data_IF_567055023925
#
_entry.id   IF_567055023925
#
_cell.length_a   1.000
_cell.length_b   1.000
_cell.length_c   1.000
_cell.angle_alpha   90.00
_cell.angle_beta   90.00
_cell.angle_gamma   90.00
#
_symmetry.space_group_name_H-M   'P 1'
#
loop_
_entity.id
_entity.type
_entity.pdbx_description
1 polymer ?
#
# COMPACT_ATOMS: atom_id res chain seq x y z
N UNK A 1 25.39 14.27 37.48
CA UNK A 1 24.44 15.41 36.52
C UNK A 1 25.33 15.65 35.48
N UNK A 2 25.51 14.49 34.86
CA UNK A 2 26.18 14.61 33.05
C UNK A 2 25.56 15.81 32.10
N UNK A 3 26.72 16.88 31.84
CA UNK A 3 25.78 17.38 30.25
C UNK A 3 25.96 17.06 29.37
N UNK A 4 24.79 16.62 29.02
CA UNK A 4 24.28 15.98 27.51
C UNK A 4 24.81 16.86 26.25
N UNK A 5 25.81 16.48 25.92
CA UNK A 5 26.74 17.34 24.72
C UNK A 5 25.30 17.29 23.62
N UNK A 6 24.93 19.02 23.52
CA UNK A 6 24.33 19.18 22.09
C UNK A 6 24.95 18.91 20.76
N UNK A 7 24.88 17.91 20.80
CA UNK A 7 25.76 17.33 19.55
C UNK A 7 24.11 17.27 18.23
N UNK A 8 24.61 18.41 17.41
CA UNK A 8 23.25 18.25 16.31
C UNK A 8 23.12 16.89 16.08
N UNK A 9 22.01 16.73 15.27
CA UNK A 9 21.32 15.70 14.73
C UNK A 9 21.59 14.88 13.79
N UNK A 10 22.56 13.94 13.73
CA UNK A 10 23.15 13.22 12.62
C UNK A 10 22.23 13.41 11.33
N UNK A 11 23.26 14.68 10.12
CA UNK A 11 22.90 14.70 8.92
C UNK A 11 22.98 13.49 7.97
N UNK A 12 21.95 13.26 6.96
CA UNK A 12 22.70 12.18 6.20
C UNK A 12 23.53 12.59 4.89
N UNK A 13 24.24 11.77 4.37
CA UNK A 13 24.77 11.95 3.07
C UNK A 13 24.11 12.69 1.76
N UNK A 14 23.25 13.31 1.46
CA UNK A 14 22.44 13.79 0.50
C UNK A 14 22.41 13.90 -1.07
N UNK A 15 24.01 14.02 -1.43
CA UNK A 15 24.25 13.60 -2.55
C UNK A 15 24.16 12.24 -2.94
N UNK A 16 24.68 11.53 -1.72
CA UNK A 16 24.15 9.94 -2.06
C UNK A 16 23.37 9.62 -2.03
N UNK A 17 22.51 10.03 -1.21
CA UNK A 17 20.68 9.60 -1.32
C UNK A 17 20.10 9.78 -2.20
N UNK A 18 20.57 11.07 -3.27
CA UNK A 18 19.79 11.15 -4.55
C UNK A 18 20.58 10.42 -5.66
N UNK A 19 21.40 9.90 -5.67
CA UNK A 19 21.97 8.80 -6.05
C UNK A 19 21.70 7.57 -6.03
N UNK A 20 21.28 7.34 -4.91
CA UNK A 20 20.70 5.73 -4.49
C UNK A 20 19.13 5.90 -4.91
N UNK A 21 18.21 7.01 -4.74
CA UNK A 21 16.89 6.93 -5.33
C UNK A 21 16.71 6.96 -6.82
N UNK A 22 17.91 7.64 -7.40
CA UNK A 22 17.58 7.16 -9.11
C UNK A 22 18.05 5.83 -9.55
N UNK A 23 19.28 5.42 -8.92
CA UNK A 23 19.14 4.10 -9.58
C UNK A 23 18.47 2.88 -8.77
N UNK A 24 17.84 3.66 -7.55
CA UNK A 24 16.64 2.37 -7.39
C UNK A 24 15.37 2.36 -8.16
N UNK A 25 14.76 3.90 -8.92
CA UNK A 25 13.56 3.94 -9.77
C UNK A 25 14.36 3.62 -11.06
N UNK A 26 15.40 3.57 -11.73
CA UNK A 26 15.84 2.39 -12.76
C UNK A 26 15.79 1.30 -13.04
N UNK A 27 15.55 0.58 -11.77
CA UNK A 27 15.86 -0.59 -11.60
C UNK A 27 14.24 -1.32 -12.18
N UNK A 28 14.30 -2.13 -12.97
CA UNK A 28 12.75 -3.05 -13.39
C UNK A 28 12.41 -4.01 -12.44
N UNK A 29 11.24 -4.31 -12.12
CA UNK A 29 10.89 -5.21 -11.13
C UNK A 29 9.51 -4.12 -10.86
N UNK A 30 8.24 -4.57 -11.11
CA UNK A 30 7.01 -4.51 -10.66
C UNK A 30 6.12 -5.66 -9.46
N UNK A 31 5.76 -5.92 -8.89
CA UNK A 31 4.80 -6.37 -8.09
C UNK A 31 4.61 -7.90 -8.23
N UNK A 32 5.81 -8.48 -7.41
CA UNK A 32 5.72 -10.26 -7.60
C UNK A 32 7.35 -10.37 -8.86
N UNK A 33 7.75 -9.20 -9.03
CA UNK A 33 9.18 -9.36 -9.77
C UNK A 33 9.97 -8.34 -8.97
N UNK A 34 9.80 -8.09 -7.58
CA UNK A 34 10.69 -7.75 -7.08
C UNK A 34 12.38 -7.89 -6.49
N UNK A 35 12.76 -9.29 -7.35
CA UNK A 35 14.09 -9.78 -6.79
C UNK A 35 15.57 -9.18 -6.76
N UNK A 36 15.25 -7.89 -7.89
CA UNK A 36 16.39 -7.20 -8.72
C UNK A 36 16.48 -5.83 -7.80
N UNK A 37 15.32 -5.62 -7.34
CA UNK A 37 15.39 -3.93 -6.12
C UNK A 37 16.09 -4.17 -4.39
N UNK A 38 15.61 -5.83 -4.37
CA UNK A 38 15.64 -6.49 -2.97
C UNK A 38 17.04 -6.62 -2.78
N UNK A 39 17.89 -6.97 -4.32
CA UNK A 39 19.08 -7.58 -4.72
C UNK A 39 20.15 -6.41 -4.57
N UNK A 40 19.85 -5.20 -4.85
CA UNK A 40 20.59 -4.14 -5.03
C UNK A 40 20.77 -3.62 -3.75
N UNK A 41 19.59 -3.54 -2.88
CA UNK A 41 19.31 -2.68 -1.33
C UNK A 41 20.24 -4.01 -1.09
N UNK A 42 20.29 -5.20 -0.45
CA UNK A 42 20.96 -6.01 0.04
C UNK A 42 22.67 -6.04 -0.11
N UNK A 43 22.67 -6.04 -1.31
CA UNK A 43 24.10 -5.38 -1.69
C UNK A 43 24.46 -3.94 -0.88
N UNK A 44 23.76 -2.94 -1.09
CA UNK A 44 24.43 -1.70 -0.46
C UNK A 44 24.58 -2.09 1.10
N UNK A 45 23.42 -2.51 1.74
CA UNK A 45 23.80 -2.86 3.18
C UNK A 45 24.95 -3.87 3.30
N UNK A 46 25.23 -4.62 2.86
CA UNK A 46 26.50 -6.01 2.85
C UNK A 46 27.77 -4.82 2.00
N UNK A 47 27.85 -4.07 1.40
CA UNK A 47 29.13 -3.10 1.19
C UNK A 47 29.30 -2.16 2.26
N UNK A 48 27.87 -1.71 2.71
CA UNK A 48 28.13 -0.81 4.13
C UNK A 48 28.38 -1.92 5.70
N UNK A 49 28.55 -2.84 5.60
CA UNK A 49 29.25 -3.66 6.99
C UNK A 49 28.11 -4.28 7.58
N UNK A 50 26.79 -4.67 6.70
CA UNK A 50 25.88 -5.16 7.46
C UNK A 50 26.02 -7.11 7.39
N UNK A 51 26.36 -7.46 8.98
CA UNK A 51 26.21 -8.82 8.92
C UNK A 51 25.47 -9.86 8.49
N UNK A 52 26.12 -10.84 7.69
CA UNK A 52 25.00 -11.83 7.04
C UNK A 52 23.94 -12.19 7.76
N UNK A 53 24.21 -12.75 9.07
CA UNK A 53 23.01 -13.30 9.87
C UNK A 53 21.64 -11.85 10.15
N UNK A 54 21.96 -10.92 10.14
CA UNK A 54 21.29 -9.63 10.17
C UNK A 54 20.29 -9.86 8.73
N UNK A 55 20.80 -9.85 8.11
CA UNK A 55 19.98 -9.90 6.52
C UNK A 55 19.40 -11.41 6.33
N UNK A 56 17.65 -10.90 6.36
CA UNK A 56 16.97 -12.16 5.98
C UNK A 56 15.81 -11.73 4.91
N UNK A 57 15.26 -12.95 4.50
CA UNK A 57 14.76 -12.80 3.07
C UNK A 57 13.13 -13.43 4.24
N UNK A 58 11.91 -12.88 4.12
CA UNK A 58 10.97 -13.79 4.86
C UNK A 58 10.57 -14.90 3.56
N UNK A 59 9.25 -15.74 4.06
CA UNK A 59 8.81 -16.76 2.60
C UNK A 59 7.22 -15.73 2.45
N UNK A 60 7.32 -14.82 2.44
CA UNK A 60 5.93 -13.76 2.13
C UNK A 60 5.24 -14.92 0.95
N UNK A 61 6.31 -14.21 -0.25
CA UNK A 61 6.22 -15.21 -1.48
C UNK A 61 5.41 -16.26 -2.06
N UNK A 62 5.75 -17.38 -1.08
CA UNK A 62 5.13 -18.63 -1.07
C UNK A 62 3.95 -18.68 -0.23
N UNK A 63 3.31 -17.80 0.34
CA UNK A 63 2.07 -17.87 1.33
C UNK A 63 1.41 -16.81 0.33
N UNK A 64 1.39 -15.98 -0.87
CA UNK A 64 0.95 -15.16 -1.38
C UNK A 64 0.16 -15.73 -2.84
N UNK A 65 -1.00 -16.25 -3.28
CA UNK A 65 -1.65 -16.95 -3.88
C UNK A 65 -1.23 -16.85 -5.36
N UNK A 66 -0.52 -15.66 -5.65
CA UNK A 66 0.41 -15.35 -6.93
C UNK A 66 1.61 -15.73 -7.17
N UNK A 67 2.06 -15.53 -6.12
CA UNK A 67 3.64 -15.84 -5.97
C UNK A 67 4.45 -15.01 -5.91
N UNK A 68 5.59 -14.93 -6.30
CA UNK A 68 6.94 -14.31 -6.18
C UNK A 68 7.93 -14.41 -6.26
N UNK A 69 8.95 -13.54 -6.61
CA UNK A 69 10.36 -13.75 -6.99
C UNK A 69 11.01 -13.95 -5.87
N UNK A 70 10.83 -12.90 -4.45
CA UNK A 70 11.05 -12.58 -3.28
C UNK A 70 9.69 -12.53 -2.45
N UNK A 71 10.19 -12.70 -1.14
CA UNK A 71 9.52 -12.19 0.13
C UNK A 71 9.89 -10.56 0.85
N UNK A 72 9.79 -10.16 1.19
CA UNK A 72 9.96 -9.07 2.36
C UNK A 72 11.41 -8.99 2.65
N UNK A 73 12.37 -8.39 2.08
CA UNK A 73 13.79 -7.81 2.95
C UNK A 73 13.64 -7.36 4.29
N UNK A 74 14.63 -8.09 5.34
CA UNK A 74 14.28 -7.44 6.35
C UNK A 74 16.31 -7.71 7.52
N UNK A 75 16.09 -6.08 7.28
CA UNK A 75 17.35 -6.28 8.67
C UNK A 75 17.28 -5.89 9.73
N UNK A 76 17.81 -6.56 10.50
CA UNK A 76 17.95 -6.53 12.19
C UNK A 76 19.00 -6.53 12.35
N UNK A 77 19.19 -5.09 13.66
CA UNK A 77 20.15 -4.91 14.16
C UNK A 77 20.19 -4.91 15.63
N UNK A 78 21.02 -5.08 16.49
CA UNK A 78 20.87 -4.63 17.92
C UNK A 78 21.56 -3.37 18.09
N UNK A 79 20.72 -3.20 19.13
CA UNK A 79 21.09 -2.10 19.54
C UNK A 79 22.42 -1.47 19.95
N UNK A 80 23.08 -0.04 20.01
CA UNK A 80 24.41 -0.02 20.36
C UNK A 80 24.07 0.82 21.82
N UNK A 81 22.73 1.25 21.50
CA UNK A 81 21.95 2.06 23.02
C UNK A 81 21.00 1.10 23.59
N UNK A 82 20.74 1.23 24.87
CA UNK A 82 19.56 1.05 25.34
C UNK A 82 18.17 1.62 24.76
N UNK A 83 17.05 0.76 24.90
CA UNK A 83 15.77 1.48 24.47
C UNK A 83 14.56 0.58 23.67
N UNK A 84 13.31 1.00 23.10
CA UNK A 84 12.56 -0.22 22.37
C UNK A 84 13.17 0.03 20.70
N UNK A 85 12.89 -1.51 20.86
CA UNK A 85 13.35 -1.84 19.20
C UNK A 85 12.19 -0.70 18.69
N UNK A 86 13.08 -0.39 17.38
CA UNK A 86 11.89 0.46 15.97
C UNK A 86 11.76 -0.25 14.96
N UNK A 87 10.77 0.22 14.44
CA UNK A 87 10.59 -0.71 12.92
C UNK A 87 10.31 0.60 11.67
N UNK A 88 11.30 0.60 10.74
CA UNK A 88 11.11 1.33 9.31
C UNK A 88 10.48 0.21 8.35
N UNK A 89 9.80 1.13 7.71
CA UNK A 89 9.10 0.08 6.30
C UNK A 89 8.67 0.53 5.50
N UNK A 90 9.43 0.12 4.34
CA UNK A 90 8.56 0.77 3.22
C UNK A 90 8.31 0.02 1.75
N UNK A 91 7.97 -0.16 0.91
CA UNK A 91 7.51 -1.28 0.01
C UNK A 91 8.70 -0.92 -1.45
N UNK A 92 8.64 -1.78 -2.19
CA UNK A 92 10.06 -1.86 -3.29
C UNK A 92 8.87 -1.98 -4.74
N UNK A 93 8.07 -2.54 -4.68
CA UNK A 93 6.94 -2.89 -5.67
C UNK A 93 6.70 -1.64 -6.22
N UNK A 94 6.56 -0.71 -7.64
CA UNK A 94 5.76 -0.04 -7.93
C UNK A 94 4.50 -0.46 -9.17
N UNK A 95 3.71 0.06 -9.29
CA UNK A 95 2.44 -0.16 -10.39
C UNK A 95 3.04 -0.15 -11.73
N UNK A 96 2.26 -1.49 -12.54
CA UNK A 96 2.54 -1.59 -13.84
C UNK A 96 2.73 -0.42 -14.48
N UNK A 97 2.50 0.58 -14.38
CA UNK A 97 2.40 1.87 -15.21
C UNK A 97 4.20 2.12 -15.18
N UNK A 98 4.78 1.87 -14.41
CA UNK A 98 6.06 2.05 -14.09
C UNK A 98 7.10 1.03 -15.58
N UNK A 99 6.68 0.43 -16.01
CA UNK A 99 7.43 -0.65 -16.78
C UNK A 99 8.32 -0.06 -17.38
N UNK A 100 9.48 0.33 -17.60
CA UNK A 100 10.83 0.83 -18.62
C UNK A 100 10.22 2.69 -18.10
N UNK A 101 10.33 2.91 -16.80
CA UNK A 101 10.13 4.49 -16.34
C UNK A 101 12.16 4.59 -16.60
N UNK A 102 11.98 5.58 -17.00
CA UNK A 102 13.86 6.25 -16.63
C UNK A 102 13.99 7.26 -15.92
N UNK A 103 14.51 7.53 -14.72
CA UNK A 103 14.07 8.53 -13.92
C UNK A 103 14.82 10.03 -14.64
N UNK A 104 14.93 11.05 -14.79
CA UNK A 104 15.35 12.19 -14.96
C UNK A 104 15.06 13.59 -14.23
N UNK A 105 16.03 14.27 -14.02
CA UNK A 105 16.07 15.23 -13.13
C UNK A 105 15.69 16.88 -13.82
N UNK A 106 14.85 17.03 -13.39
CA UNK A 106 14.04 18.33 -14.23
C UNK A 106 13.83 19.52 -12.90
N UNK A 107 15.23 20.49 -12.87
CA UNK A 107 14.91 21.46 -11.73
C UNK A 107 15.31 20.67 -10.19
N UNK A 108 14.14 20.81 -9.79
CA UNK A 108 13.73 20.05 -8.01
C UNK A 108 12.92 19.06 -8.43
N UNK A 109 12.35 18.88 -9.44
CA UNK A 109 11.85 17.33 -9.46
C UNK A 109 12.38 16.41 -9.87
N UNK A 110 12.34 14.88 -9.86
CA UNK A 110 12.75 13.59 -10.31
C UNK A 110 11.56 13.25 -11.51
N UNK A 111 11.46 13.23 -12.70
CA UNK A 111 10.37 12.45 -13.09
C UNK A 111 10.60 11.53 -14.34
N UNK A 112 9.62 10.97 -14.80
CA UNK A 112 9.95 9.71 -15.55
C UNK A 112 10.41 10.60 -17.03
N UNK A 113 11.23 10.19 -18.10
CA UNK A 113 11.84 10.39 -19.25
C UNK A 113 10.63 10.30 -20.58
N UNK A 114 9.90 9.17 -19.87
CA UNK A 114 8.44 9.43 -21.08
C UNK A 114 7.43 9.60 -20.65
N UNK A 115 6.55 10.07 -21.28
CA UNK A 115 5.17 10.85 -20.92
C UNK A 115 4.00 9.17 -20.94
N UNK A 116 4.53 8.56 -21.23
CA UNK A 116 3.77 7.12 -21.32
C UNK A 116 4.32 6.21 -19.87
N UNK A 117 4.56 6.59 -19.27
CA UNK A 117 5.37 5.79 -17.82
C UNK A 117 5.38 6.26 -16.62
N UNK A 118 4.44 6.22 -15.76
CA UNK A 118 4.77 6.55 -14.36
C UNK A 118 6.30 6.86 -13.79
N UNK A 119 6.56 7.32 -12.69
CA UNK A 119 8.17 6.74 -12.25
C UNK A 119 8.51 5.79 -11.25
N UNK A 120 7.05 5.58 -10.09
CA UNK A 120 7.69 4.46 -9.08
C UNK A 120 8.31 5.16 -8.17
N UNK A 121 8.26 6.36 -8.10
CA UNK A 121 8.59 7.26 -6.63
C UNK A 121 7.66 6.47 -5.51
N UNK A 122 6.79 6.16 -5.66
CA UNK A 122 5.92 5.30 -5.14
C UNK A 122 6.10 3.96 -5.20
N UNK A 123 6.33 3.19 -4.16
CA UNK A 123 7.42 4.10 -3.29
C UNK A 123 8.89 3.96 -2.84
N UNK A 124 9.34 3.72 -3.91
CA UNK A 124 11.50 3.55 -3.82
C UNK A 124 11.63 4.73 -3.12
N UNK A 125 11.10 5.86 -3.55
CA UNK A 125 11.80 7.01 -2.26
C UNK A 125 11.18 6.43 -0.73
N UNK A 126 10.63 6.30 -0.35
CA UNK A 126 10.43 5.69 1.20
C UNK A 126 11.52 4.59 1.30
N UNK A 127 11.28 3.62 0.47
CA UNK A 127 12.61 2.54 0.67
C UNK A 127 13.66 3.17 0.58
N UNK A 128 14.14 3.95 -0.08
CA UNK A 128 15.40 4.71 -0.44
C UNK A 128 15.53 5.64 0.51
N UNK A 129 14.60 6.21 1.01
CA UNK A 129 15.00 6.97 2.65
C UNK A 129 15.59 6.33 3.95
N UNK A 130 14.56 4.84 3.82
CA UNK A 130 15.22 3.94 5.23
C UNK A 130 16.50 3.57 5.06
N UNK A 131 16.96 3.08 3.57
CA UNK A 131 18.17 2.54 3.07
C UNK A 131 19.00 3.63 3.40
N UNK A 132 18.79 4.96 3.50
CA UNK A 132 20.18 6.05 3.83
C UNK A 132 19.89 5.82 5.01
N UNK A 133 19.08 5.85 6.10
CA UNK A 133 19.13 5.73 7.52
C UNK A 133 19.95 4.41 7.45
N UNK A 134 19.59 2.91 7.29
CA UNK A 134 20.58 2.28 7.38
C UNK A 134 21.88 2.00 6.99
N UNK A 135 21.97 2.71 5.60
CA UNK A 135 23.63 3.07 5.44
C UNK A 135 24.08 3.72 6.39
N UNK A 136 23.76 4.87 6.69
CA UNK A 136 24.83 6.13 7.43
C UNK A 136 24.80 5.74 9.12
N UNK A 137 23.76 4.76 9.61
CA UNK A 137 24.49 4.18 11.18
C UNK A 137 25.04 2.64 11.10
N UNK A 138 25.33 2.22 9.51
CA UNK A 138 26.06 1.36 9.76
C UNK A 138 27.35 1.37 8.93
N UNK A 139 27.82 2.49 8.54
CA UNK A 139 29.83 3.19 7.85
C UNK A 139 30.09 3.52 9.02
N UNK A 140 28.80 4.44 9.70
CA UNK A 140 29.60 5.91 10.89
C UNK A 140 29.72 5.24 12.18
N UNK A 141 28.88 3.90 12.40
CA UNK A 141 28.78 3.74 13.40
C UNK A 141 27.75 4.39 14.45
N UNK A 142 26.67 5.08 14.11
CA UNK A 142 25.98 5.74 14.76
C UNK A 142 25.28 5.07 15.77
N UNK A 143 25.19 6.21 16.86
CA UNK A 143 24.50 5.22 18.23
C UNK A 143 23.23 5.24 17.74
N UNK A 144 22.51 3.92 18.23
CA UNK A 144 20.77 3.54 18.22
C UNK A 144 20.35 2.52 19.17
N UNK A 145 19.54 3.04 19.33
CA UNK A 145 18.54 1.39 19.86
C UNK A 145 18.43 0.17 18.73
N UNK A 146 17.66 -0.43 19.84
CA UNK A 146 17.39 -1.94 18.12
C UNK A 146 16.72 -1.71 17.26
N UNK A 147 16.74 -1.71 16.19
CA UNK A 147 16.37 -1.89 14.64
C UNK A 147 15.81 -2.70 14.12
N UNK A 148 14.71 -2.26 12.89
CA UNK A 148 14.64 -3.51 12.18
C UNK A 148 14.03 -2.49 11.19
N UNK A 149 14.80 -3.17 10.09
CA UNK A 149 14.19 -2.12 8.61
C UNK A 149 13.58 -3.34 7.70
N UNK A 150 12.67 -2.83 7.42
CA UNK A 150 11.67 -3.62 6.20
C UNK A 150 11.19 -3.22 4.95
N UNK A 151 12.38 -4.06 3.96
CA UNK A 151 11.51 -3.25 2.35
C UNK A 151 10.26 -4.50 1.89
N UNK A 152 9.58 -4.11 2.31
CA UNK A 152 7.99 -5.24 1.67
C UNK A 152 7.91 -5.09 0.28
N UNK A 153 7.47 -6.32 -0.35
CA UNK A 153 6.61 -6.39 -1.75
C UNK A 153 5.41 -6.72 -1.87
N UNK A 154 5.10 -6.75 -3.12
CA UNK A 154 3.51 -6.90 -3.48
C UNK A 154 2.48 -5.86 -2.69
N UNK A 155 2.92 -4.24 -2.01
CA UNK A 155 1.83 -3.51 -1.89
C UNK A 155 0.76 -3.11 -2.73
N UNK A 156 0.94 -3.15 -3.95
CA UNK A 156 0.39 -2.54 -4.93
C UNK A 156 -0.69 -3.20 -5.27
N UNK A 157 -0.78 -4.91 -4.79
CA UNK A 157 -1.72 -5.84 -5.14
C UNK A 157 -2.57 -5.86 -4.25
N UNK A 158 -2.49 -5.48 -2.83
CA UNK A 158 -3.27 -5.26 -2.47
C UNK A 158 -2.29 -5.79 -0.48
N UNK A 159 -1.54 -4.61 0.14
CA UNK A 159 -0.57 -4.85 1.08
C UNK A 159 0.27 -6.40 0.91
N UNK A 160 -0.38 -7.04 0.44
CA UNK A 160 0.68 -9.02 0.37
C UNK A 160 1.55 -8.86 0.83
N UNK A 161 2.45 -8.52 0.88
CA UNK A 161 3.94 -8.09 1.65
C UNK A 161 3.77 -8.01 2.99
N UNK A 162 3.00 -6.99 3.75
CA UNK A 162 2.91 -6.60 5.11
C UNK A 162 1.60 -7.65 5.58
N UNK A 163 1.08 -8.11 4.66
CA UNK A 163 -0.48 -9.27 4.90
C UNK A 163 0.09 -10.76 5.35
N UNK A 164 1.13 -11.06 4.57
CA UNK A 164 2.18 -12.50 4.79
C UNK A 164 3.24 -12.32 5.76
N UNK A 165 3.41 -10.92 6.21
CA UNK A 165 4.99 -10.91 7.00
C UNK A 165 5.07 -11.40 8.37
N UNK A 166 6.21 -12.53 8.44
CA UNK A 166 6.13 -12.91 9.53
C UNK A 166 6.55 -12.26 10.73
N UNK A 167 5.46 -11.81 11.84
CA UNK A 167 5.91 -10.47 12.62
C UNK A 167 6.71 -10.66 13.99
N UNK A 168 6.75 -12.43 13.89
CA UNK A 168 7.94 -12.62 14.93
C UNK A 168 9.60 -12.43 14.68
N UNK A 169 10.04 -12.03 13.22
CA UNK A 169 11.08 -11.07 12.50
C UNK A 169 11.30 -10.26 12.90
N UNK A 170 10.35 -9.25 13.36
CA UNK A 170 10.87 -7.98 13.59
C UNK A 170 10.96 -7.37 15.11
N UNK A 171 10.94 -8.61 15.91
CA UNK A 171 11.84 -8.36 17.03
C UNK A 171 11.01 -7.53 18.44
N UNK A 172 9.89 -7.89 17.84
CA UNK A 172 8.84 -6.63 19.33
C UNK A 172 9.05 -5.31 19.11
N UNK A 173 9.06 -4.97 17.96
CA UNK A 173 8.96 -3.31 17.63
C UNK A 173 8.03 -2.76 18.26
N UNK A 174 8.54 -1.71 19.30
CA UNK A 174 7.40 -0.66 20.13
C UNK A 174 7.17 0.92 19.72
N UNK A 175 7.95 1.59 18.39
CA UNK A 175 7.83 2.23 17.95
C UNK A 175 7.54 1.65 16.38
N UNK A 176 6.87 2.34 15.60
CA UNK A 176 6.91 1.71 14.01
C UNK A 176 6.26 2.63 12.76
N UNK A 177 7.23 3.23 11.62
CA UNK A 177 7.38 4.31 10.70
C UNK A 177 7.05 3.65 9.38
N UNK A 178 6.19 3.84 8.45
CA UNK A 178 6.05 3.18 7.40
C UNK A 178 6.69 4.53 6.59
N UNK A 179 7.24 4.45 5.40
CA UNK A 179 7.47 5.27 4.65
C UNK A 179 7.14 5.68 3.25
N UNK A 180 5.29 5.47 3.25
CA UNK A 180 4.89 5.82 2.07
C UNK A 180 4.01 6.48 2.17
N UNK A 181 3.88 7.79 1.24
CA UNK A 181 2.58 9.04 1.81
C UNK A 181 3.54 10.05 0.62
N UNK A 182 2.75 10.94 0.20
CA UNK A 182 3.05 12.25 -0.65
C UNK A 182 4.61 13.25 0.37
N UNK A 183 4.13 13.68 1.28
CA UNK A 183 5.06 14.99 1.53
C UNK A 183 5.27 14.37 3.23
N UNK A 184 6.77 14.23 3.39
CA UNK A 184 7.31 14.21 5.06
C UNK A 184 6.70 14.69 5.86
N UNK A 185 5.87 15.87 5.64
CA UNK A 185 5.47 16.38 7.00
C UNK A 185 3.79 15.74 6.95
N UNK A 186 3.62 15.17 6.28
CA UNK A 186 1.75 14.48 6.63
C UNK A 186 2.32 13.09 7.50
N UNK A 187 1.89 13.14 8.65
CA UNK A 187 2.12 12.20 9.45
C UNK A 187 0.39 11.65 9.69
N UNK A 188 0.51 10.03 9.06
CA UNK A 188 -0.49 10.00 8.64
C UNK A 188 -0.99 8.78 9.63
N UNK A 189 -1.96 9.09 10.37
CA UNK A 189 -2.12 8.05 11.92
C UNK A 189 -3.20 7.17 11.72
N UNK A 190 -3.80 7.29 9.89
CA UNK A 190 -5.09 6.17 10.38
C UNK A 190 -4.89 5.94 8.32
N UNK A 191 -5.54 4.76 8.66
CA UNK A 191 -6.33 4.85 6.86
C UNK A 191 -7.44 3.80 6.68
N UNK A 192 -8.02 3.75 5.46
CA UNK A 192 -9.21 2.83 5.33
C UNK A 192 -9.22 1.69 5.29
N UNK A 193 -10.18 0.92 5.69
CA UNK A 193 -10.50 -0.35 5.10
C UNK A 193 -10.43 -0.85 3.88
N UNK A 194 -10.25 -2.16 3.25
CA UNK A 194 -10.86 -2.70 2.12
C UNK A 194 -11.26 -3.96 1.73
N UNK A 195 -12.04 -4.12 1.02
CA UNK A 195 -12.85 -5.14 1.12
C UNK A 195 -13.34 -5.60 -0.59
N UNK A 196 -12.41 -6.48 -0.78
CA UNK A 196 -13.12 -7.18 -2.55
C UNK A 196 -13.87 -8.05 -3.18
N UNK A 197 -14.57 -7.89 -3.95
CA UNK A 197 -15.68 -9.36 -4.20
C UNK A 197 -15.55 -9.28 -5.43
N UNK A 198 -15.81 -10.76 -5.85
CA UNK A 198 -15.87 -11.14 -6.99
C UNK A 198 -17.51 -11.96 -7.24
N UNK A 199 -18.23 -11.33 -8.05
CA UNK A 199 -19.36 -11.64 -8.65
C UNK A 199 -19.48 -12.67 -9.33
N UNK A 200 -19.50 -13.83 -9.53
CA UNK A 200 -19.97 -14.58 -10.85
C UNK A 200 -21.70 -14.92 -11.13
N UNK A 201 -22.20 -14.65 -12.06
CA UNK A 201 -23.67 -14.41 -12.20
C UNK A 201 -23.40 -15.43 -13.78
N UNK A 202 -24.65 -16.07 -13.55
CA UNK A 202 -25.10 -17.60 -14.10
C UNK A 202 -26.27 -16.98 -14.83
N UNK A 203 -26.62 -17.03 -16.22
CA UNK A 203 -27.87 -17.16 -16.44
C UNK A 203 -28.23 -18.45 -17.31
N UNK A 204 -28.88 -18.34 -18.36
CA UNK A 204 -29.57 -19.09 -19.21
C UNK A 204 -29.48 -18.85 -20.85
N UNK A 205 -28.17 -19.31 -21.83
CA UNK A 205 -28.49 -19.22 -23.01
C UNK A 205 -29.31 -19.75 -23.74
N UNK A 206 -29.66 -18.69 -25.09
CA UNK A 206 -30.66 -18.67 -26.20
C UNK A 206 -30.13 -17.58 -27.51
N UNK A 207 -30.84 -18.69 -28.21
CA UNK A 207 -30.58 -17.57 -29.36
C UNK A 207 -31.36 -16.10 -29.67
N UNK A 208 -31.05 -15.02 -29.54
CA UNK A 208 -31.72 -13.93 -29.37
C UNK A 208 -32.81 -13.66 -30.40
N UNK A 209 -32.53 -14.01 -31.05
CA UNK A 209 -33.07 -13.57 -32.78
C UNK A 209 -34.56 -14.83 -32.76
N UNK A 210 -34.65 -15.70 -31.62
CA UNK A 210 -35.43 -16.79 -32.39
C UNK A 210 -36.17 -17.30 -31.25
N UNK A 211 -35.57 -17.25 -29.79
CA UNK A 211 -35.92 -17.82 -28.64
C UNK A 211 -35.44 -17.18 -27.40
N UNK A 212 -35.80 -15.57 -27.41
CA UNK A 212 -34.82 -14.76 -26.52
C UNK A 212 -35.61 -14.99 -24.74
N UNK A 213 -37.09 -15.43 -25.08
CA UNK A 213 -37.70 -15.42 -23.82
C UNK A 213 -37.76 -16.68 -22.70
N UNK A 214 -36.57 -17.81 -23.76
CA UNK A 214 -36.03 -18.58 -23.02
C UNK A 214 -34.67 -18.63 -22.75
N UNK A 215 -33.86 -17.51 -22.30
CA UNK A 215 -32.62 -17.14 -22.24
C UNK A 215 -32.86 -16.32 -20.88
N UNK A 216 -31.87 -16.43 -19.94
CA UNK A 216 -31.83 -15.47 -18.56
C UNK A 216 -30.40 -14.61 -19.00
N UNK A 217 -30.63 -13.42 -19.61
CA UNK A 217 -29.25 -12.58 -19.38
C UNK A 217 -28.37 -12.19 -18.14
N UNK A 218 -26.90 -12.87 -17.97
CA UNK A 218 -26.30 -12.35 -17.23
C UNK A 218 -25.93 -11.02 -17.26
N UNK A 219 -26.26 -10.50 -18.71
CA UNK A 219 -25.45 -9.17 -18.78
C UNK A 219 -26.96 -8.42 -18.07
N UNK A 220 -27.81 -8.67 -18.57
CA UNK A 220 -29.31 -7.65 -17.81
C UNK A 220 -29.37 -7.73 -16.05
N UNK A 221 -29.07 -9.10 -15.63
CA UNK A 221 -28.69 -9.14 -14.28
C UNK A 221 -27.49 -8.49 -13.53
N UNK A 222 -26.63 -8.22 -14.18
CA UNK A 222 -25.40 -7.54 -14.04
C UNK A 222 -25.57 -5.72 -14.03
N UNK A 223 -26.23 -5.36 -15.21
CA UNK A 223 -26.90 -4.07 -15.76
C UNK A 223 -27.73 -3.54 -14.43
N UNK A 224 -28.88 -4.30 -14.17
CA UNK A 224 -30.19 -3.59 -13.33
C UNK A 224 -29.16 -3.68 -12.01
N UNK A 225 -28.14 -4.92 -11.25
CA UNK A 225 -27.71 -4.92 -10.37
C UNK A 225 -26.79 -3.22 -9.91
N UNK A 226 -26.12 -3.02 -10.98
CA UNK A 226 -25.29 -2.19 -11.14
C UNK A 226 -25.65 -0.61 -11.23
N UNK A 227 -27.02 -0.70 -11.64
CA UNK A 227 -28.20 0.50 -11.64
C UNK A 227 -28.84 1.14 -10.72
N UNK A 228 -29.32 -0.52 -9.97
CA UNK A 228 -29.81 -0.22 -8.44
C UNK A 228 -28.59 0.79 -7.27
N UNK A 229 -27.67 0.05 -7.43
CA UNK A 229 -26.44 0.29 -6.75
C UNK A 229 -26.36 1.83 -6.90
N UNK A 230 -26.21 2.64 -8.00
CA UNK A 230 -26.17 3.85 -8.48
C UNK A 230 -27.19 4.82 -7.73
N UNK A 231 -28.64 4.34 -8.53
CA UNK A 231 -29.42 4.86 -7.86
C UNK A 231 -29.82 5.05 -6.43
N UNK A 232 -29.57 4.12 -5.50
CA UNK A 232 -29.60 4.14 -4.25
C UNK A 232 -28.56 4.55 -3.54
N UNK A 233 -27.62 5.26 -4.28
CA UNK A 233 -26.12 5.87 -3.58
C UNK A 233 -25.34 4.69 -2.93
N UNK A 234 -25.16 3.83 -3.28
CA UNK A 234 -24.15 2.65 -2.95
C UNK A 234 -23.19 2.38 -4.11
N UNK A 235 -23.11 3.03 -4.96
CA UNK A 235 -21.90 2.96 -5.84
C UNK A 235 -20.78 4.63 -5.92
N UNK A 236 -20.08 4.68 -5.91
CA UNK A 236 -18.86 6.02 -6.01
C UNK A 236 -18.71 6.11 -4.11
N UNK A 237 -18.91 7.46 -4.11
CA UNK A 237 -18.70 7.86 -3.06
C UNK A 237 -20.49 7.72 -1.62
N UNK A 238 -20.18 6.80 -1.06
CA UNK A 238 -21.10 6.73 -0.39
C UNK A 238 -21.03 7.59 0.82
N UNK A 239 -21.79 7.91 1.07
CA UNK A 239 -22.51 8.45 2.69
C UNK A 239 -24.09 8.42 2.76
N UNK A 240 -24.49 7.80 3.97
CA UNK A 240 -25.36 7.25 5.11
C UNK A 240 -25.35 7.54 6.24
N UNK A 241 -26.07 7.92 7.21
CA UNK A 241 -26.08 8.58 8.60
C UNK A 241 -25.25 9.05 8.74
N UNK A 242 -24.61 9.99 8.05
CA UNK A 242 -23.15 10.72 8.96
C UNK A 242 -22.07 9.83 8.66
N UNK A 243 -22.26 8.71 7.87
CA UNK A 243 -20.94 7.60 7.62
C UNK A 243 -20.38 7.82 6.32
N UNK A 244 -19.15 7.84 6.55
CA UNK A 244 -18.61 7.88 4.38
C UNK A 244 -17.83 6.65 4.53
N UNK A 245 -17.84 5.70 3.26
CA UNK A 245 -17.02 4.96 2.37
C UNK A 245 -17.16 5.39 0.88
N UNK A 246 -16.36 4.38 0.50
CA UNK A 246 -16.52 3.89 -1.26
C UNK A 246 -16.94 2.60 -1.60
N UNK A 247 -17.67 2.49 -2.75
CA UNK A 247 -17.55 1.34 -3.46
C UNK A 247 -17.24 2.02 -5.14
N UNK A 248 -17.03 0.71 -5.40
CA UNK A 248 -16.72 0.70 -7.00
C UNK A 248 -16.96 -0.93 -7.87
N UNK A 249 -17.57 -1.04 -8.68
CA UNK A 249 -17.57 -1.91 -9.69
C UNK A 249 -16.75 -1.22 -10.98
N UNK A 250 -15.07 -2.16 -10.60
CA UNK A 250 -14.02 -1.87 -10.90
C UNK A 250 -13.69 -2.93 -12.54
N UNK A 251 -14.29 -3.82 -12.96
CA UNK A 251 -14.44 -5.00 -13.87
C UNK A 251 -15.23 -5.73 -13.77
N UNK A 252 -16.31 -5.65 -15.46
CA UNK A 252 -17.22 -6.31 -16.04
C UNK A 252 -16.89 -7.31 -17.14
N UNK A 253 -16.84 -8.74 -17.03
CA UNK A 253 -16.59 -9.71 -18.58
C UNK A 253 -18.07 -10.51 -18.80
N UNK A 254 -17.98 -10.67 -19.76
CA UNK A 254 -19.04 -11.80 -20.71
C UNK A 254 -19.38 -11.46 -21.84
N UNK A 255 -20.26 -12.18 -22.03
CA UNK A 255 -20.66 -12.13 -24.27
C UNK A 255 -19.49 -12.37 -25.05
N UNK A 256 -19.90 -13.44 -25.86
CA UNK A 256 -19.05 -13.38 -26.45
C UNK A 256 -19.48 -13.20 -28.57
N UNK A 257 -20.89 -12.95 -28.45
CA UNK A 257 -21.65 -12.65 -29.91
C UNK A 257 -22.81 -12.13 -29.36
N UNK A 258 -23.68 -11.11 -30.48
CA UNK A 258 -24.61 -10.45 -30.13
C UNK A 258 -25.66 -11.30 -30.18
N UNK A 259 -25.62 -12.35 -31.15
CA UNK A 259 -26.90 -13.54 -31.30
C UNK A 259 -27.52 -13.96 -30.62
N UNK A 260 -26.55 -14.54 -29.15
CA UNK A 260 -26.80 -15.68 -28.02
C UNK A 260 -26.95 -14.43 -26.86
N UNK A 261 -28.27 -14.86 -25.99
CA UNK A 261 -28.04 -14.50 -24.79
C UNK A 261 -27.08 -14.91 -23.79
N UNK A 262 -26.99 -13.88 -23.19
CA UNK A 262 -25.21 -14.25 -22.45
C UNK A 262 -25.43 -14.72 -21.28
N UNK A 263 -25.13 -15.94 -21.01
CA UNK A 263 -25.15 -17.16 -19.79
C UNK A 263 -24.00 -16.90 -19.14
N UNK A 264 -23.11 -16.27 -18.66
CA UNK A 264 -22.30 -15.99 -18.09
C UNK A 264 -21.33 -14.39 -17.86
N UNK A 265 -21.60 -13.71 -16.57
CA UNK A 265 -21.00 -12.38 -16.69
C UNK A 265 -19.80 -12.76 -15.21
N UNK A 266 -18.74 -12.17 -15.10
CA UNK A 266 -17.89 -12.11 -14.07
C UNK A 266 -17.74 -9.92 -13.77
N UNK A 267 -17.99 -10.24 -12.47
CA UNK A 267 -17.83 -8.63 -11.97
C UNK A 267 -17.17 -8.73 -10.57
N UNK A 268 -16.24 -7.59 -10.97
CA UNK A 268 -15.04 -7.11 -9.65
C UNK A 268 -15.62 -6.18 -9.11
N UNK A 269 -15.78 -6.19 -7.41
CA UNK A 269 -16.35 -4.87 -6.69
C UNK A 269 -14.99 -4.80 -5.47
N UNK A 270 -15.16 -4.01 -5.10
CA UNK A 270 -14.67 -3.54 -3.65
C UNK A 270 -15.37 -2.22 -2.89
N UNK A 271 -15.55 -2.59 -1.86
CA UNK A 271 -15.88 -1.64 -0.83
C UNK A 271 -14.58 -0.74 0.41
N UNK A 272 -14.91 0.70 0.71
CA UNK A 272 -14.00 0.52 1.12
C UNK A 272 -14.36 1.87 2.28
N UNK A 273 -14.15 1.89 3.42
CA UNK A 273 -14.61 2.94 4.84
C UNK A 273 -13.55 2.60 5.71
N UNK A 274 -13.08 4.02 6.43
CA UNK A 274 -12.45 3.87 7.81
C UNK A 274 -13.19 2.92 9.04
N UNK A 275 -14.84 2.92 9.14
CA UNK A 275 -15.82 2.18 9.75
C UNK A 275 -15.95 0.94 9.14
N UNK A 276 -15.50 -0.17 9.91
CA UNK A 276 -15.93 -1.44 9.11
C UNK A 276 -17.40 -1.72 9.27
N UNK A 277 -18.29 -1.74 10.01
CA UNK A 277 -19.12 -1.91 10.28
C UNK A 277 -19.82 -1.20 8.74
N UNK A 278 -19.94 0.28 8.76
CA UNK A 278 -20.23 0.72 7.39
C UNK A 278 -20.08 0.28 6.02
N UNK A 279 -18.53 -0.38 5.97
CA UNK A 279 -17.56 -1.09 5.10
C UNK A 279 -18.66 -2.29 4.52
N UNK A 280 -19.22 -3.42 5.86
CA UNK A 280 -19.65 -4.54 5.89
C UNK A 280 -21.35 -3.71 5.18
N UNK A 281 -21.74 -2.85 5.53
CA UNK A 281 -23.08 -2.59 5.11
C UNK A 281 -22.99 -2.29 3.20
N UNK A 282 -22.08 -1.72 3.23
CA UNK A 282 -21.61 -1.28 1.60
C UNK A 282 -21.89 -2.47 1.29
N UNK A 283 -20.76 -3.36 1.45
CA UNK A 283 -20.54 -5.34 1.12
C UNK A 283 -22.10 -6.13 0.57
N UNK A 284 -22.69 -5.60 1.96
CA UNK A 284 -23.83 -6.14 2.09
C UNK A 284 -25.37 -5.21 0.76
N UNK A 285 -25.29 -4.01 0.89
CA UNK A 285 -25.68 -3.46 -0.24
C UNK A 285 -25.13 -3.90 -1.17
N UNK A 286 -24.14 -4.14 -1.94
CA UNK A 286 -23.77 -5.02 -3.34
C UNK A 286 -24.58 -6.44 -3.32
N UNK A 287 -23.93 -7.16 -2.59
CA UNK A 287 -24.48 -8.26 -2.23
C UNK A 287 -26.05 -8.37 -2.56
N UNK A 288 -26.75 -7.42 -2.16
CA UNK A 288 -28.18 -7.52 -2.03
C UNK A 288 -29.02 -7.56 -3.45
N UNK A 289 -28.19 -6.03 -4.07
CA UNK A 289 -28.61 -6.35 -5.26
C UNK A 289 -28.13 -6.91 -6.18
N UNK A 290 -26.95 -7.74 -6.50
CA UNK A 290 -26.88 -8.63 -7.18
C UNK A 290 -27.74 -9.50 -7.15
N UNK A 291 -28.10 -10.23 -5.50
CA UNK A 291 -29.01 -11.22 -5.51
C UNK A 291 -30.52 -10.71 -5.90
N UNK A 292 -31.07 -9.50 -5.75
CA UNK A 292 -32.32 -9.66 -5.97
C UNK A 292 -32.55 -9.25 -7.60
N UNK A 293 -31.56 -8.72 -8.29
CA UNK A 293 -31.58 -8.51 -9.87
C UNK A 293 -31.44 -10.23 -10.39
N UNK A 294 -30.77 -11.09 -10.01
CA UNK A 294 -30.24 -12.55 -10.51
C UNK A 294 -31.99 -13.25 -10.22
N UNK A 295 -32.88 -13.10 -9.49
CA UNK A 295 -33.90 -12.92 -9.04
C UNK A 295 -35.00 -12.62 -9.58
N UNK A 296 -34.79 -11.39 -10.35
CA UNK A 296 -36.08 -10.72 -11.65
C UNK A 296 -35.96 -10.65 -13.01
N UNK A 297 -34.58 -11.16 -13.01
CA UNK A 297 -34.57 -11.74 -14.75
C UNK A 297 -34.46 -13.43 -14.28
N UNK A 298 -35.78 -13.80 -15.11
CA UNK A 298 -36.32 -15.53 -15.09
C UNK A 298 -36.82 -15.22 -16.94
N UNK A 299 -36.63 -16.80 -17.15
CA UNK A 299 -37.41 -16.97 -18.24
C UNK A 299 -38.96 -17.63 -18.74
N UNK A 300 -39.22 -18.15 -19.35
CA UNK A 300 -40.93 -17.87 -19.49
C UNK A 300 -41.12 -19.41 -18.80
N UNK A 301 -40.06 -20.16 -18.30
CA UNK A 301 -40.13 -21.62 -17.87
C UNK A 301 -39.88 -21.16 -16.26
N UNK A 302 -39.82 -20.18 -16.02
CA UNK A 302 -39.75 -19.77 -14.01
C UNK A 302 -38.37 -19.96 -13.98
N UNK A 303 -37.37 -20.36 -15.16
CA UNK A 303 -35.79 -20.40 -14.38
C UNK A 303 -34.90 -19.07 -14.37
N UNK A 304 -34.70 -18.71 -13.23
CA UNK A 304 -34.14 -16.94 -13.09
C UNK A 304 -32.47 -17.26 -13.03
N UNK A 305 -32.19 -16.58 -13.08
CA UNK A 305 -30.35 -16.15 -12.70
C UNK A 305 -30.10 -16.72 -11.29
N UNK A 306 -28.94 -17.10 -11.74
CA UNK A 306 -27.70 -16.58 -10.23
C UNK A 306 -26.33 -16.11 -9.74
N UNK A 307 -26.16 -16.06 -8.85
CA UNK A 307 -25.17 -15.84 -8.19
C UNK A 307 -24.13 -15.89 -6.96
N UNK A 308 -23.07 -16.11 -7.64
CA UNK A 308 -22.30 -16.90 -6.38
C UNK A 308 -21.04 -15.45 -6.22
N UNK A 309 -20.91 -14.94 -5.02
CA UNK A 309 -20.48 -14.27 -4.28
C UNK A 309 -19.40 -14.54 -3.40
N UNK A 310 -18.07 -14.04 -3.82
CA UNK A 310 -16.73 -14.49 -3.20
C UNK A 310 -16.30 -13.28 -2.97
N UNK A 311 -16.30 -12.56 -1.55
CA UNK A 311 -15.94 -11.85 -1.30
C UNK A 311 -14.39 -11.54 0.02
N UNK A 312 -13.82 -10.91 0.31
CA UNK A 312 -12.21 -11.26 1.33
C UNK A 312 -11.64 -9.77 1.60
N UNK A 313 -11.61 -9.37 2.93
CA UNK A 313 -10.85 -8.15 3.61
C UNK A 313 -9.64 -8.27 3.09
N UNK A 314 -9.18 -7.03 1.96
CA UNK A 314 -7.88 -7.01 1.81
C UNK A 314 -7.34 -6.70 2.78
N UNK A 315 -7.62 -5.69 3.74
CA UNK A 315 -6.98 -5.18 4.81
C UNK A 315 -7.78 -4.24 5.93
N UNK A 316 -8.20 -4.44 6.90
CA UNK A 316 -8.61 -3.66 7.90
C UNK A 316 -8.23 -2.04 7.94
N UNK A 317 -8.99 -0.79 8.24
CA UNK A 317 -9.25 0.22 8.74
C UNK A 317 -8.33 0.57 10.02
N UNK A 318 -7.86 1.38 10.12
CA UNK A 318 -6.63 1.31 11.50
C UNK A 318 -6.66 3.50 11.84
N UNK A 319 -6.57 3.48 12.94
CA UNK A 319 -6.68 5.08 13.44
C UNK A 319 -6.17 4.57 14.74
N UNK A 320 -4.52 5.66 15.17
CA UNK A 320 -3.72 5.61 16.15
C UNK A 320 -4.43 6.76 16.97
N UNK A 321 -4.47 6.66 18.54
CA UNK A 321 -4.70 7.59 18.84
C UNK A 321 -3.72 8.87 19.15
N UNK A 322 -3.73 10.38 18.94
CA UNK A 322 -3.03 11.50 18.59
C UNK A 322 -1.79 11.58 19.73
N UNK A 323 -2.18 10.90 20.92
CA UNK A 323 -1.11 10.60 21.87
C UNK A 323 0.10 9.72 21.60
N UNK A 324 -0.04 8.87 20.74
CA UNK A 324 0.35 7.64 20.78
C UNK A 324 1.85 7.95 20.08
N UNK A 325 2.92 6.95 20.86
CA UNK A 325 4.38 7.24 20.90
C UNK A 325 4.95 7.56 19.77
N UNK A 326 4.56 6.54 18.70
CA UNK A 326 4.81 6.70 17.43
C UNK A 326 4.49 8.17 16.85
N UNK A 327 3.25 8.50 16.90
CA UNK A 327 2.91 9.68 16.87
C UNK A 327 3.63 10.69 17.35
N UNK A 328 3.59 11.12 18.63
CA UNK A 328 4.19 11.55 19.00
C UNK A 328 6.09 11.96 18.35
N UNK A 329 6.54 10.65 18.32
CA UNK A 329 7.97 10.62 17.67
C UNK A 329 8.24 11.09 16.38
N UNK A 330 7.15 10.50 15.32
CA UNK A 330 7.27 10.99 13.86
C UNK A 330 6.79 12.67 13.80
N UNK A 331 6.37 13.07 14.63
CA UNK A 331 5.38 14.72 14.60
C UNK A 331 7.26 15.62 15.33
N UNK A 332 8.08 15.03 16.40
CA UNK A 332 8.97 15.29 16.84
C UNK A 332 10.06 15.30 15.95
N UNK A 333 10.23 14.28 14.91
CA UNK A 333 11.05 14.28 14.10
C UNK A 333 11.37 14.88 12.30
N UNK A 334 9.75 15.59 12.33
CA UNK A 334 9.52 16.45 11.23
C UNK A 334 10.27 17.90 11.99
N UNK A 335 9.45 18.23 13.28
CA UNK A 335 9.83 19.40 13.53
C UNK A 335 11.09 19.94 13.78
N UNK A 336 12.07 19.26 14.19
CA UNK A 336 13.77 18.49 14.43
C UNK A 336 14.42 18.95 12.84
N UNK A 337 13.59 18.72 11.83
CA UNK A 337 14.13 19.01 10.65
C UNK A 337 14.02 19.96 9.79
N UNK A 338 12.75 20.81 10.69
CA UNK A 338 12.45 22.67 10.28
C UNK A 338 10.83 22.47 9.81
N UNK A 339 10.12 21.06 9.75
CA UNK A 339 9.58 20.52 9.01
C UNK A 339 8.12 21.12 10.13
N UNK A 340 6.62 20.93 9.26
CA UNK A 340 5.93 21.36 10.34
C UNK A 340 4.38 20.27 10.37
N UNK A 341 4.70 18.98 10.97
CA UNK A 341 3.83 17.95 11.14
C UNK A 341 2.49 18.32 10.81
N UNK A 342 1.70 17.96 9.91
CA UNK A 342 0.38 17.46 9.66
C UNK A 342 -0.29 16.22 9.65
N UNK A 343 -1.36 15.70 10.95
CA UNK A 343 -1.77 14.41 10.85
C UNK A 343 -2.89 14.32 9.85
N UNK A 344 -2.75 13.31 9.06
CA UNK A 344 -3.51 12.73 8.13
C UNK A 344 -3.93 11.74 8.22
N UNK A 345 -5.59 11.24 7.72
CA UNK A 345 -5.81 9.90 7.27
C UNK A 345 -6.39 9.73 6.07
N UNK A 346 -5.44 9.03 5.55
CA UNK A 346 -6.19 8.29 4.62
C UNK A 346 -7.23 7.50 4.22
N UNK A 347 -7.44 7.65 2.61
CA UNK A 347 -8.72 7.13 2.05
C UNK A 347 -7.30 5.75 0.97
N UNK A 348 -6.36 5.51 1.21
CA UNK A 348 -5.94 4.47 0.50
C UNK A 348 -5.74 3.20 1.80
N UNK A 349 -4.94 2.43 0.90
CA UNK A 349 -4.45 1.71 2.42
C UNK A 349 -2.59 1.26 2.40
N UNK A 350 -2.55 1.08 3.21
CA UNK A 350 -0.75 1.24 3.85
C UNK A 350 -0.30 0.09 4.18
N UNK A 351 0.54 -0.59 4.26
CA UNK A 351 1.32 -1.74 4.92
C UNK A 351 1.61 -1.24 6.41
N UNK A 352 1.13 -0.29 6.93
CA UNK A 352 0.94 0.06 8.22
C UNK A 352 -1.05 0.01 8.17
N UNK A 353 -1.48 -0.69 7.69
CA UNK A 353 -2.94 -1.56 8.48
C UNK A 353 -2.70 -3.09 8.51
N UNK A 354 -1.57 -3.61 8.02
CA UNK A 354 -1.72 -5.02 8.72
C UNK A 354 -0.83 -5.01 9.57
N UNK A 355 0.30 -4.14 9.69
CA UNK A 355 1.38 -4.10 10.74
C UNK A 355 0.58 -3.80 12.06
N UNK A 356 -0.72 -3.00 11.94
CA UNK A 356 -1.40 -2.40 12.83
C UNK A 356 -2.04 -3.09 13.34
N UNK A 357 -3.03 -3.92 12.41
CA UNK A 357 -3.93 -5.22 13.13
C UNK A 357 -2.98 -6.39 13.21
N UNK A 358 -1.81 -6.55 13.01
CA UNK A 358 -1.05 -7.53 13.96
C UNK A 358 -0.60 -6.80 15.10
N UNK A 359 -0.99 -6.35 15.86
CA UNK A 359 -0.37 -5.45 17.02
C UNK A 359 1.32 -4.67 16.98
N UNK A 360 1.45 -4.36 16.08
CA UNK A 360 2.53 -3.56 15.43
C UNK A 360 1.80 -1.57 15.10
N UNK A 361 1.78 -1.05 16.14
CA UNK A 361 0.71 0.30 15.54
C UNK A 361 2.08 1.10 14.95
N UNK A 362 1.55 1.19 13.52
CA UNK A 362 2.18 1.88 12.73
C UNK A 362 2.05 3.52 12.65
N UNK A 363 2.40 4.36 11.94
CA UNK A 363 2.25 5.60 11.75
C UNK A 363 2.83 5.71 10.07
N UNK A 364 2.29 6.44 9.13
CA UNK A 364 3.37 6.52 7.65
C UNK A 364 3.79 7.80 7.61
N UNK A 365 4.92 8.22 6.86
CA UNK A 365 5.24 9.37 6.86
C UNK A 365 5.18 9.43 4.92
N UNK A 366 5.50 10.83 4.33
CA UNK A 366 5.91 10.69 3.17
C UNK A 366 6.64 10.71 2.31
N UNK A 367 7.28 10.52 1.37
CA UNK A 367 8.86 10.98 1.00
C UNK A 367 8.98 11.59 -0.39
N UNK A 368 8.38 12.73 -0.53
CA UNK A 368 8.33 13.28 -1.46
C UNK A 368 7.55 12.74 -2.71
N UNK A 369 7.11 11.71 -3.12
CA UNK A 369 6.39 11.32 -4.35
C UNK A 369 5.05 12.02 -4.73
N UNK A 370 4.55 12.50 -5.64
CA UNK A 370 3.13 13.04 -6.16
C UNK A 370 2.95 12.75 -7.30
N UNK A 371 1.46 12.14 -7.34
CA UNK A 371 0.73 11.69 -8.79
C UNK A 371 0.93 10.30 -8.45
N UNK A 372 1.04 9.46 -7.87
CA UNK A 372 1.47 8.10 -7.65
C UNK A 372 0.33 7.69 -8.98
N UNK A 373 0.21 6.56 -9.36
CA UNK A 373 -0.14 5.45 -10.19
C UNK A 373 -0.90 6.26 -11.42
N UNK A 374 0.00 7.73 -11.78
CA UNK A 374 -0.74 8.52 -12.98
C UNK A 374 1.08 8.41 -14.06
N UNK A 375 0.89 9.20 -15.00
CA UNK A 375 1.91 9.42 -15.85
C UNK A 375 2.66 10.76 -15.36
N UNK A 376 1.83 11.49 -14.62
CA UNK A 376 2.33 12.94 -14.24
C UNK A 376 3.10 12.79 -12.58
N UNK A 377 3.08 11.47 -12.08
CA UNK A 377 3.78 10.95 -10.86
C UNK A 377 5.91 12.08 -11.09
N UNK A 378 5.76 12.25 -9.85
CA UNK A 378 6.74 12.99 -9.64
C UNK A 378 7.77 13.41 -8.51
N UNK A 379 8.95 12.79 -8.15
CA UNK A 379 9.57 13.01 -7.16
C UNK A 379 10.00 14.30 -6.31
N UNK A 380 9.76 15.19 -5.43
CA UNK A 380 10.31 16.28 -4.82
C UNK A 380 11.62 16.22 -4.47
N UNK A 381 13.02 16.67 -4.97
CA UNK A 381 13.97 16.40 -4.39
C UNK A 381 14.20 16.68 -2.73
N UNK A 382 13.67 18.24 -2.94
CA UNK A 382 14.06 18.47 -1.30
C UNK A 382 12.79 17.56 -0.33
N UNK A 383 11.63 17.49 -0.33
CA UNK A 383 10.81 16.66 0.12
C UNK A 383 11.58 15.05 0.83
N UNK A 384 12.13 14.51 -0.71
CA UNK A 384 13.05 13.47 -0.48
C UNK A 384 13.95 13.58 0.94
N UNK A 385 14.79 14.55 0.31
CA UNK A 385 15.90 14.90 1.26
C UNK A 385 15.62 14.71 2.56
N UNK A 386 14.01 15.49 3.08
CA UNK A 386 13.91 15.79 4.30
C UNK A 386 13.42 14.63 4.94
N UNK A 387 12.76 13.45 3.60
CA UNK A 387 12.55 12.61 4.10
C UNK A 387 13.40 11.37 4.98
N UNK A 388 14.86 11.21 4.01
CA UNK A 388 16.06 11.04 4.72
C UNK A 388 16.67 11.40 6.42
N UNK A 389 16.45 12.75 6.06
CA UNK A 389 16.79 13.12 7.83
C UNK A 389 15.40 12.51 8.60
N UNK A 390 14.39 12.75 8.42
CA UNK A 390 13.35 12.19 9.14
C UNK A 390 13.47 10.56 9.69
N UNK A 391 14.06 10.00 8.53
CA UNK A 391 14.28 8.43 8.84
C UNK A 391 15.64 7.74 9.22
N UNK A 392 16.97 8.74 9.63
CA UNK A 392 17.44 8.84 10.22
C UNK A 392 17.49 9.03 11.47
N UNK A 393 16.95 10.31 11.78
CA UNK A 393 16.36 10.69 13.15
C UNK A 393 15.37 9.55 14.09
N UNK A 394 14.42 9.04 13.32
CA UNK A 394 13.51 8.26 14.31
C UNK A 394 14.39 6.87 13.95
N UNK A 395 15.57 6.54 13.50
CA UNK A 395 16.35 5.83 13.64
C UNK A 395 17.45 5.62 14.72
N UNK A 396 17.71 7.04 15.25
CA UNK A 396 18.91 7.09 15.98
C UNK A 396 18.50 8.25 16.81
N UNK A 397 17.21 8.39 17.36
CA UNK A 397 17.29 9.67 18.28
C UNK A 397 17.31 8.65 19.83
N UNK A 398 17.85 9.73 20.27
CA UNK A 398 17.65 9.53 22.03
C UNK A 398 15.76 9.29 22.29
N UNK A 399 15.15 8.38 22.98
CA UNK A 399 14.16 8.92 23.85
C UNK A 399 14.42 9.60 25.07
N UNK A 400 13.45 10.99 25.07
CA UNK A 400 13.19 11.44 26.64
C UNK A 400 12.97 10.41 27.31
N UNK A 401 13.87 10.10 28.33
CA UNK A 401 13.41 9.68 29.65
C UNK A 401 12.66 10.48 30.59
#
# INVERSE_FOLDING_TARGET
MGKRSDAAAPEPNLSRAEDLVLRMLSIPGGSGREGRVAEFIRQQLRRAGAPASSLRMDHSHKRIPQGGEVGNLILSLPGTESGPRRLLVAHIDPVPLCRGARPVVRGRFVVPASKSTALGGDDRAGATAILVAALEILKRGLPHPPLTFVWTVQEELGLLGARHLQIGLLGKPRLAFNFDGASPEDVTIGATGGYRMQVRISGIASHAGVSPERGVSAISIASLAIAQLHTEGWHGAVVKDGRSGTSNVGIIRGGEATNVVTPEVQVHAEARSHDPAFRAQIVGAIEAAFRKAARSVCNVEGACGKVEIRGRLDYEAFKLPEDHPCVLAAEAAVRAVGGEPQRAITSGGLDANWLTAKGVPTVSLGAGASGAHTTGERLNLAQFRQACRIALLLATAAEDK
#
